data_IF_874268875145
#
_entry.id   IF_874268875145
#
_cell.length_a   1.000
_cell.length_b   1.000
_cell.length_c   1.000
_cell.angle_alpha   90.00
_cell.angle_beta   90.00
_cell.angle_gamma   90.00
#
_symmetry.space_group_name_H-M   'P 1'
#
loop_
_entity.id
_entity.type
_entity.pdbx_description
1 polymer ?
#
# COMPACT_ATOMS: atom_id res chain seq x y z
N UNK A 1 -16.72 -18.55 -8.04
CA UNK A 1 -16.59 -17.37 -8.36
C UNK A 1 -16.37 -16.22 -8.81
N UNK A 2 -17.07 -15.14 -8.82
CA UNK A 2 -16.88 -13.70 -9.35
C UNK A 2 -15.50 -13.36 -9.60
N UNK A 3 -14.99 -13.04 -10.34
CA UNK A 3 -13.38 -12.23 -10.76
C UNK A 3 -13.35 -11.01 -10.04
N UNK A 4 -14.01 -9.92 -9.74
CA UNK A 4 -14.18 -9.19 -9.22
C UNK A 4 -13.02 -8.38 -7.83
N UNK A 5 -13.27 -9.73 -6.88
CA UNK A 5 -12.68 -9.38 -5.38
C UNK A 5 -11.20 -9.58 -5.88
N UNK A 6 -10.77 -10.59 -5.75
CA UNK A 6 -9.27 -10.84 -6.80
C UNK A 6 -8.70 -9.65 -7.63
N UNK A 7 -9.52 -9.13 -8.32
CA UNK A 7 -8.92 -7.62 -8.85
C UNK A 7 -8.91 -6.44 -8.42
N UNK A 8 -10.35 -6.51 -7.21
CA UNK A 8 -10.14 -5.14 -6.48
C UNK A 8 -8.50 -5.57 -5.47
N UNK A 9 -8.22 -6.46 -5.09
CA UNK A 9 -6.98 -6.54 -3.85
C UNK A 9 -5.94 -5.97 -5.34
N UNK A 10 -5.70 -6.85 -6.41
CA UNK A 10 -5.06 -6.65 -7.70
C UNK A 10 -4.97 -4.54 -7.50
N UNK A 11 -6.07 -4.00 -8.00
CA UNK A 11 -5.95 -2.68 -7.95
C UNK A 11 -5.71 -1.76 -7.27
N UNK A 12 -5.76 -2.59 -5.52
CA UNK A 12 -5.49 -1.12 -4.54
C UNK A 12 -4.14 -1.46 -4.47
N UNK A 13 -3.52 -2.81 -4.54
CA UNK A 13 -1.95 -2.83 -4.39
C UNK A 13 -1.13 -1.96 -5.80
N UNK A 14 -1.80 -1.81 -6.93
CA UNK A 14 -1.20 -1.08 -8.53
C UNK A 14 -1.37 0.24 -7.71
N UNK A 15 -2.70 0.50 -7.34
CA UNK A 15 -2.93 2.18 -6.66
C UNK A 15 -1.31 2.68 -5.77
N UNK A 16 -1.38 1.61 -4.89
CA UNK A 16 -0.46 2.34 -3.94
C UNK A 16 1.21 2.22 -4.26
N UNK A 17 1.42 1.51 -5.45
CA UNK A 17 2.23 1.34 -6.08
C UNK A 17 2.66 2.32 -6.97
N UNK A 18 1.61 2.84 -7.97
CA UNK A 18 1.56 4.14 -8.53
C UNK A 18 1.50 5.57 -7.91
N UNK A 19 0.81 5.43 -6.74
CA UNK A 19 1.22 6.26 -5.65
C UNK A 19 2.82 6.87 -4.82
N UNK A 20 3.42 5.43 -4.78
CA UNK A 20 4.32 5.28 -4.44
C UNK A 20 5.67 6.07 -5.37
N UNK A 21 5.56 5.70 -6.46
CA UNK A 21 6.80 5.82 -7.27
C UNK A 21 6.37 7.37 -7.60
N UNK A 22 5.00 7.51 -8.01
CA UNK A 22 4.44 9.22 -8.58
C UNK A 22 5.15 10.27 -7.49
N UNK A 23 5.39 9.45 -5.90
CA UNK A 23 5.68 10.46 -4.91
C UNK A 23 7.80 10.34 -5.28
N UNK A 24 8.35 8.99 -5.22
CA UNK A 24 9.40 9.55 -5.27
C UNK A 24 10.34 10.21 -6.65
N UNK A 25 9.40 10.40 -7.62
CA UNK A 25 9.86 10.90 -8.75
C UNK A 25 9.38 12.49 -8.62
N UNK A 26 8.35 12.90 -7.74
CA UNK A 26 8.51 14.23 -7.42
C UNK A 26 8.77 14.83 -6.54
N UNK A 27 9.14 14.10 -5.22
CA UNK A 27 9.35 14.66 -3.92
C UNK A 27 11.30 14.70 -4.13
N UNK A 28 11.85 13.96 -4.99
CA UNK A 28 13.33 13.73 -5.24
C UNK A 28 13.73 14.41 -6.49
N UNK A 29 12.82 15.43 -7.12
CA UNK A 29 13.27 16.65 -7.53
C UNK A 29 13.92 17.23 -6.06
N UNK A 30 15.63 17.83 -7.03
CA UNK A 30 16.60 18.46 -5.70
C UNK A 30 15.76 19.63 -5.27
N UNK A 31 15.02 19.73 -4.45
CA UNK A 31 14.99 21.40 -3.59
C UNK A 31 15.90 20.77 -2.50
N UNK A 32 17.00 21.75 -2.46
CA UNK A 32 17.81 21.76 -0.86
C UNK A 32 17.22 21.98 0.55
N UNK A 33 16.67 21.23 0.71
CA UNK A 33 15.75 21.47 2.27
C UNK A 33 16.82 21.19 3.35
N UNK A 34 16.96 22.88 3.84
CA UNK A 34 18.16 22.76 4.77
C UNK A 34 17.57 22.30 6.19
N UNK A 35 18.30 21.10 6.51
CA UNK A 35 17.74 19.98 7.71
C UNK A 35 18.00 21.28 8.71
N UNK A 36 16.45 21.05 9.35
CA UNK A 36 16.59 21.51 10.86
C UNK A 36 16.88 20.66 12.03
N UNK A 37 18.07 20.63 13.08
CA UNK A 37 18.65 19.68 13.88
C UNK A 37 17.38 18.87 14.78
N UNK A 38 16.15 18.96 14.63
CA UNK A 38 15.12 18.57 15.58
C UNK A 38 14.27 17.23 14.82
N UNK A 39 14.59 17.27 13.17
CA UNK A 39 14.33 16.36 12.47
C UNK A 39 15.03 15.28 12.19
N UNK A 40 15.54 14.07 12.65
CA UNK A 40 16.02 13.15 13.14
C UNK A 40 15.46 12.27 11.95
N UNK A 41 15.80 12.68 10.68
CA UNK A 41 15.50 11.81 9.54
C UNK A 41 15.90 10.74 8.99
N UNK A 42 15.93 9.72 9.91
CA UNK A 42 16.58 8.29 9.85
C UNK A 42 16.32 7.88 8.24
N UNK A 43 14.94 8.21 7.64
CA UNK A 43 14.58 7.59 6.63
C UNK A 43 13.10 8.46 6.27
N UNK A 44 13.52 8.69 5.11
CA UNK A 44 12.29 9.50 4.62
C UNK A 44 10.83 8.85 4.31
N UNK A 45 9.60 9.75 5.07
CA UNK A 45 8.46 8.86 5.12
C UNK A 45 8.32 8.40 3.92
N UNK A 46 8.35 8.87 2.98
CA UNK A 46 7.86 7.96 1.84
C UNK A 46 8.74 6.87 1.30
N UNK A 47 10.00 6.90 1.56
CA UNK A 47 10.90 5.50 1.64
C UNK A 47 10.33 4.28 2.78
N UNK A 48 10.17 4.81 3.79
CA UNK A 48 9.42 3.58 4.70
C UNK A 48 8.23 3.12 4.40
N UNK A 49 7.22 4.42 3.61
CA UNK A 49 5.83 4.02 3.00
C UNK A 49 6.15 3.20 2.31
N UNK A 50 6.75 3.06 1.18
CA UNK A 50 6.76 2.11 -0.10
C UNK A 50 7.91 0.97 0.38
N UNK A 51 8.69 0.50 1.38
CA UNK A 51 9.49 -0.55 2.25
C UNK A 51 8.01 -1.14 2.78
N UNK A 52 6.87 -0.47 3.48
CA UNK A 52 5.56 -1.63 3.96
C UNK A 52 4.79 -1.60 2.47
N UNK A 53 4.82 -0.74 1.53
CA UNK A 53 3.98 -1.20 0.46
C UNK A 53 4.24 -2.34 -0.17
N UNK A 54 6.14 -2.67 0.07
CA UNK A 54 6.59 -3.81 -0.59
C UNK A 54 6.92 -5.16 0.24
N UNK A 55 6.57 -4.66 1.32
CA UNK A 55 6.44 -5.43 2.15
C UNK A 55 5.02 -6.64 1.97
N UNK A 56 3.75 -5.45 1.93
CA UNK A 56 2.95 -6.14 1.90
C UNK A 56 2.30 -6.62 0.89
N UNK A 57 2.98 -5.60 -0.14
CA UNK A 57 2.74 -7.09 -1.92
C UNK A 57 3.37 -8.01 -1.80
N UNK A 58 4.74 -8.53 -0.90
CA UNK A 58 5.13 -9.66 -0.84
C UNK A 58 4.17 -10.68 -0.36
N UNK A 59 3.40 -10.30 0.69
CA UNK A 59 2.45 -11.21 1.68
C UNK A 59 1.28 -11.48 0.87
N UNK A 60 0.50 -10.19 -0.40
CA UNK A 60 -0.56 -10.22 -0.73
C UNK A 60 -0.32 -10.96 -2.15
N UNK A 61 0.58 -11.15 -2.76
CA UNK A 61 1.02 -11.92 -4.08
C UNK A 61 0.69 -13.67 -3.78
N UNK A 62 1.12 -14.16 -2.72
CA UNK A 62 0.93 -15.51 -2.26
C UNK A 62 -0.15 -15.80 -1.43
N UNK A 63 -0.97 -15.01 -0.79
CA UNK A 63 -1.71 -15.05 -0.02
C UNK A 63 -3.15 -14.91 -1.31
N UNK A 64 -2.80 -14.15 -2.86
CA UNK A 64 -3.83 -14.23 -3.54
C UNK A 64 -3.70 -15.77 -4.85
N UNK A 65 -2.72 -15.99 -4.75
CA UNK A 65 -2.16 -17.36 -5.26
C UNK A 65 -2.94 -18.50 -4.85
N UNK A 66 -2.58 -18.31 -2.99
CA UNK A 66 -2.96 -19.79 -2.55
C UNK A 66 -4.41 -19.89 -2.93
N UNK A 67 -5.10 -18.74 -2.50
CA UNK A 67 -6.49 -18.51 -3.13
C UNK A 67 -7.12 -18.53 -3.81
N UNK A 68 -6.32 -18.69 -4.73
CA UNK A 68 -6.83 -18.89 -6.42
C UNK A 68 -6.62 -21.05 -6.57
N UNK A 69 -5.19 -20.92 -6.13
CA UNK A 69 -5.15 -22.34 -6.06
C UNK A 69 -6.28 -23.59 -5.21
N UNK A 70 -6.41 -23.20 -4.41
CA UNK A 70 -7.88 -23.56 -3.31
C UNK A 70 -8.69 -23.38 -3.31
N UNK A 71 -9.20 -22.53 -4.92
CA UNK A 71 -10.65 -22.16 -4.55
C UNK A 71 -11.49 -23.16 -4.99
N UNK A 72 -11.61 -24.62 -5.26
CA UNK A 72 -12.30 -25.67 -5.49
C UNK A 72 -12.38 -26.46 -3.64
N UNK A 73 -11.28 -26.55 -3.07
CA UNK A 73 -10.96 -27.21 -2.02
C UNK A 73 -11.66 -26.73 -0.85
N UNK A 74 -11.60 -25.16 -0.23
CA UNK A 74 -12.39 -24.42 0.44
C UNK A 74 -13.58 -24.21 0.39
N UNK A 75 -14.53 -25.35 0.92
CA UNK A 75 -16.18 -24.83 1.62
C UNK A 75 -16.28 -23.74 2.31
N UNK A 76 -15.03 -23.52 3.02
CA UNK A 76 -15.53 -22.21 4.05
C UNK A 76 -15.40 -21.14 3.74
N UNK A 77 -15.91 -21.02 2.96
CA UNK A 77 -16.63 -19.42 2.40
C UNK A 77 -16.09 -18.08 2.98
N UNK A 78 -17.11 -18.40 4.45
CA UNK A 78 -16.65 -17.36 5.14
C UNK A 78 -15.17 -16.96 5.61
N UNK A 79 -14.44 -17.64 5.64
CA UNK A 79 -13.08 -17.77 6.04
C UNK A 79 -12.44 -16.73 5.40
N UNK A 80 -12.38 -17.02 3.74
CA UNK A 80 -11.98 -16.63 2.58
C UNK A 80 -12.30 -15.11 2.19
N UNK A 81 -13.86 -14.97 2.69
CA UNK A 81 -14.19 -13.31 2.69
C UNK A 81 -13.73 -12.58 4.09
N UNK A 82 -13.44 -13.05 5.06
CA UNK A 82 -12.85 -12.72 6.12
C UNK A 82 -11.31 -12.11 5.57
N UNK A 83 -10.54 -13.12 5.19
CA UNK A 83 -9.12 -12.83 4.67
C UNK A 83 -8.61 -11.24 3.69
N UNK A 84 -9.83 -11.67 2.79
CA UNK A 84 -10.37 -11.01 1.78
C UNK A 84 -10.37 -9.36 2.18
N UNK A 85 -11.48 -9.13 2.78
CA UNK A 85 -11.74 -8.11 3.87
C UNK A 85 -10.61 -7.73 4.63
N UNK A 86 -10.06 -8.27 5.41
CA UNK A 86 -8.77 -7.84 6.50
C UNK A 86 -7.32 -7.53 5.10
N UNK A 87 -7.36 -7.61 4.29
CA UNK A 87 -6.71 -7.45 3.04
C UNK A 87 -6.59 -6.11 2.60
N UNK A 88 -8.26 -5.94 1.95
CA UNK A 88 -8.82 -4.73 1.66
C UNK A 88 -8.25 -3.82 2.82
N UNK A 89 -8.73 -3.81 3.96
CA UNK A 89 -8.67 -3.16 5.23
C UNK A 89 -7.21 -2.28 5.19
N UNK A 90 -6.26 -3.31 5.04
CA UNK A 90 -5.08 -2.91 5.27
C UNK A 90 -4.35 -2.14 3.92
N UNK A 91 -4.59 -2.56 2.89
CA UNK A 91 -4.45 -1.87 1.22
C UNK A 91 -5.07 -0.30 1.35
N UNK A 92 -6.29 -0.22 2.16
CA UNK A 92 -7.00 1.31 2.13
C UNK A 92 -6.05 1.93 3.50
N UNK A 93 -5.59 1.67 4.35
CA UNK A 93 -4.97 2.11 4.96
C UNK A 93 -3.50 2.50 4.98
N UNK A 94 -2.66 1.44 3.98
CA UNK A 94 -1.59 2.24 3.26
C UNK A 94 -1.52 3.36 2.66
N UNK A 95 -3.05 3.06 1.21
CA UNK A 95 -3.03 4.41 0.62
C UNK A 95 -3.58 5.28 1.04
N UNK A 96 -4.50 5.22 2.81
CA UNK A 96 -4.86 6.77 2.76
C UNK A 96 -3.44 7.93 3.98
N UNK A 97 -2.69 6.91 4.00
CA UNK A 97 -1.52 7.26 4.91
C UNK A 97 -0.31 7.79 3.92
N UNK A 98 -0.18 7.12 2.46
CA UNK A 98 -0.06 7.68 1.39
C UNK A 98 -0.27 9.05 1.10
N UNK A 99 -1.64 9.32 1.10
CA UNK A 99 -1.85 10.25 0.90
C UNK A 99 -2.18 11.26 1.66
N UNK A 100 -2.17 11.19 3.39
CA UNK A 100 -2.24 11.98 4.44
C UNK A 100 -0.60 12.57 4.41
N UNK A 101 0.38 11.75 4.43
CA UNK A 101 1.96 12.25 4.32
C UNK A 101 1.69 12.80 2.90
N UNK A 102 1.73 12.80 1.55
CA UNK A 102 1.71 13.60 0.59
C UNK A 102 0.71 14.94 0.78
N UNK A 103 -0.46 14.97 1.22
CA UNK A 103 -1.14 16.06 1.71
C UNK A 103 -0.52 16.82 2.55
N UNK A 104 0.23 16.18 3.46
CA UNK A 104 1.06 17.23 4.61
C UNK A 104 2.41 18.02 3.80
N UNK A 105 2.87 16.87 2.80
CA UNK A 105 4.24 17.34 2.12
C UNK A 105 4.21 18.72 1.28
N UNK A 106 2.51 18.21 0.49
CA UNK A 106 1.75 19.76 -0.05
C UNK A 106 1.47 20.74 0.48
N UNK A 107 1.80 20.68 1.67
CA UNK A 107 1.00 21.82 2.48
C UNK A 107 -0.50 22.16 2.28
N UNK A 108 -1.16 21.34 2.04
CA UNK A 108 -2.75 20.90 1.84
C UNK A 108 -3.26 20.70 3.48
N UNK A 109 -2.63 20.03 4.06
CA UNK A 109 -3.14 19.52 5.46
C UNK A 109 -2.25 20.03 6.34
N UNK A 110 -2.22 20.42 7.49
CA UNK A 110 -1.65 20.80 8.80
C UNK A 110 -2.00 19.61 10.08
#
# INVERSE_FOLDING_TARGET
MKIPLLSLSLGLMLTSWVLGIYFISFLYSPTIIIPLFDQFLWMSETKGLLGLTTLFTLFTLPLIGFLFKTRHLLKKRKIRYTMLFSNYVVWLAIIASQLKITAYNLGICH
#
